data_IF_862845218165
#
_entry.id   IF_862845218165
#
_cell.length_a   1.000
_cell.length_b   1.000
_cell.length_c   1.000
_cell.angle_alpha   90.00
_cell.angle_beta   90.00
_cell.angle_gamma   90.00
#
_symmetry.space_group_name_H-M   'P 1'
#
loop_
_entity.id
_entity.type
_entity.pdbx_description
1 polymer ?
#
# COMPACT_ATOMS: atom_id res chain seq x y z
N UNK A 1 23.16 5.87 7.18
CA UNK A 1 21.62 5.13 7.32
C UNK A 1 20.98 6.22 6.16
N UNK A 2 20.59 5.92 5.38
CA UNK A 2 19.15 6.76 3.93
C UNK A 2 17.90 6.31 5.24
N UNK A 3 17.58 7.38 6.26
CA UNK A 3 16.08 7.46 6.84
C UNK A 3 15.26 7.35 5.19
N UNK A 4 14.20 6.25 5.75
CA UNK A 4 13.23 6.07 4.21
C UNK A 4 12.28 7.46 4.79
N UNK A 5 12.17 8.24 3.45
CA UNK A 5 11.50 9.36 3.14
C UNK A 5 10.02 9.26 4.03
N UNK A 6 9.90 9.80 5.21
CA UNK A 6 8.92 9.36 5.80
C UNK A 6 7.67 9.09 5.09
N UNK A 7 7.03 8.07 5.22
CA UNK A 7 5.84 7.84 4.34
C UNK A 7 4.63 8.95 5.26
N UNK A 8 3.93 9.11 4.45
CA UNK A 8 2.59 10.71 4.80
C UNK A 8 1.58 9.48 6.05
N UNK A 9 0.52 9.98 7.12
CA UNK A 9 -0.73 8.85 7.35
C UNK A 9 -1.20 8.30 6.66
N UNK A 10 -1.64 8.90 5.00
CA UNK A 10 -2.41 8.60 4.05
C UNK A 10 -1.73 7.08 3.62
N UNK A 11 -0.66 7.57 2.74
CA UNK A 11 0.58 6.44 2.62
C UNK A 11 0.43 5.03 3.20
N UNK A 12 0.75 5.60 4.67
CA UNK A 12 0.75 4.22 5.71
C UNK A 12 -0.33 3.52 5.83
N UNK A 13 -1.43 4.89 6.29
CA UNK A 13 -3.24 3.69 5.98
C UNK A 13 -3.13 2.89 4.68
N UNK A 14 -2.81 3.46 3.35
CA UNK A 14 -3.17 2.83 2.42
C UNK A 14 -2.44 1.68 2.44
N UNK A 15 -0.90 1.22 2.29
CA UNK A 15 -0.30 0.25 2.51
C UNK A 15 -0.74 -0.83 3.68
N UNK A 16 -1.54 -0.47 4.75
CA UNK A 16 -1.71 -1.43 5.59
C UNK A 16 -3.24 -2.04 5.18
N UNK A 17 -4.09 -1.51 4.70
CA UNK A 17 -5.34 -1.63 4.13
C UNK A 17 -5.19 -2.46 2.77
N UNK A 18 -3.89 -2.35 1.91
CA UNK A 18 -3.93 -3.22 1.57
C UNK A 18 -3.25 -4.35 1.74
N UNK A 19 -1.90 -4.79 2.94
CA UNK A 19 -1.77 -5.48 3.31
C UNK A 19 -2.79 -6.29 3.82
N UNK A 20 -3.80 -5.94 4.71
CA UNK A 20 -4.80 -6.67 5.58
C UNK A 20 -5.71 -7.08 4.26
N UNK A 21 -5.92 -6.44 3.28
CA UNK A 21 -7.13 -6.91 2.11
C UNK A 21 -6.14 -8.12 1.25
N UNK A 22 -4.82 -8.40 1.12
CA UNK A 22 -4.18 -9.12 0.55
C UNK A 22 -4.29 -10.14 1.49
N UNK A 23 -4.22 -10.13 2.82
CA UNK A 23 -4.24 -11.09 3.90
C UNK A 23 -5.33 -11.88 3.69
N UNK A 24 -6.62 -11.63 3.86
CA UNK A 24 -7.88 -11.65 3.69
C UNK A 24 -8.53 -12.22 2.47
N UNK A 25 -8.39 -11.40 1.92
CA UNK A 25 -8.39 -12.02 0.15
C UNK A 25 -7.74 -12.66 -0.21
N UNK A 26 -8.16 -13.78 -1.17
CA UNK A 26 -7.67 -14.78 -1.88
C UNK A 26 -7.22 -14.02 -3.40
N UNK A 27 -7.59 -12.81 -3.61
CA UNK A 27 -7.13 -12.19 -4.68
C UNK A 27 -6.20 -10.64 -4.05
N UNK A 28 -5.07 -10.87 -4.29
CA UNK A 28 -3.50 -10.12 -4.45
C UNK A 28 -3.83 -8.55 -5.01
N UNK A 29 -5.37 -8.49 -5.99
CA UNK A 29 -5.00 -7.53 -6.58
C UNK A 29 -6.58 -6.49 -5.90
N UNK A 30 -6.23 -5.16 -5.95
CA UNK A 30 -7.37 -4.12 -5.36
C UNK A 30 -7.38 -3.01 -6.26
N UNK A 31 -9.03 -3.24 -6.85
CA UNK A 31 -9.27 -2.05 -7.90
C UNK A 31 -9.00 -0.50 -7.41
N UNK A 32 -8.45 0.11 -7.49
CA UNK A 32 -8.14 1.82 -7.12
C UNK A 32 -9.22 2.50 -7.44
N UNK A 33 -9.80 3.07 -6.45
CA UNK A 33 -10.91 4.04 -5.91
C UNK A 33 -10.02 5.15 -6.24
N UNK A 34 -10.64 5.88 -7.23
CA UNK A 34 -10.26 7.04 -7.90
C UNK A 34 -9.27 8.04 -7.02
N UNK A 35 -9.81 7.97 -5.72
CA UNK A 35 -9.12 9.26 -4.59
C UNK A 35 -7.58 8.46 -4.24
N UNK A 36 -7.13 7.25 -4.21
CA UNK A 36 -6.07 6.46 -4.36
C UNK A 36 -4.83 6.21 -5.04
N UNK A 37 -5.46 6.98 -6.40
CA UNK A 37 -4.80 6.87 -8.24
C UNK A 37 -3.08 7.57 -7.76
N UNK A 38 -3.20 8.57 -7.11
CA UNK A 38 -1.71 9.09 -6.62
C UNK A 38 -0.98 8.90 -5.90
N UNK A 39 -1.45 8.16 -4.81
CA UNK A 39 -0.84 8.20 -3.40
C UNK A 39 -0.51 6.14 -4.09
N UNK A 40 -1.20 5.52 -4.69
CA UNK A 40 -0.62 3.96 -5.42
C UNK A 40 0.44 4.49 -6.21
N UNK A 41 0.51 5.48 -7.15
CA UNK A 41 1.62 6.39 -7.84
C UNK A 41 2.93 6.48 -7.05
N UNK A 42 2.77 7.16 -6.08
CA UNK A 42 3.83 7.84 -5.03
C UNK A 42 4.40 6.00 -4.88
N UNK A 43 3.99 5.25 -3.99
CA UNK A 43 4.28 3.90 -2.94
C UNK A 43 4.50 3.12 -4.36
N UNK A 44 4.26 3.23 -6.27
CA UNK A 44 4.69 2.66 -6.88
C UNK A 44 6.42 2.82 -7.40
N UNK A 45 6.31 4.50 -7.38
CA UNK A 45 7.68 4.70 -7.81
C UNK A 45 8.80 4.70 -6.75
N UNK A 46 8.34 4.64 -5.75
CA UNK A 46 9.06 3.70 -4.02
C UNK A 46 9.49 2.19 -4.10
N UNK A 47 8.69 1.82 -5.23
CA UNK A 47 9.12 0.24 -4.96
C UNK A 47 8.07 -0.39 -4.05
N UNK A 48 7.65 0.06 -3.10
CA UNK A 48 6.09 -0.46 -2.26
C UNK A 48 4.92 -1.39 -2.81
N UNK A 49 4.90 -0.61 -3.53
CA UNK A 49 3.48 -1.34 -4.67
C UNK A 49 4.02 -1.44 -5.78
N UNK A 50 3.05 -2.29 -6.49
CA UNK A 50 3.20 -2.34 -7.54
C UNK A 50 2.07 -2.32 -8.58
N UNK A 51 1.87 -1.74 -10.00
CA UNK A 51 0.54 -0.86 -10.80
C UNK A 51 0.47 -1.43 -11.71
N UNK A 52 -0.88 -2.04 -12.19
CA UNK A 52 -0.94 -2.57 -13.40
C UNK A 52 -2.04 -2.06 -13.95
N UNK A 53 -1.74 -1.37 -15.02
CA UNK A 53 -2.80 -0.75 -15.53
C UNK A 53 -3.48 -1.53 -16.51
N UNK A 54 -4.76 -2.21 -16.60
CA UNK A 54 -5.63 -3.12 -17.74
C UNK A 54 -6.11 -2.03 -18.01
N UNK A 55 -5.38 -1.63 -19.27
CA UNK A 55 -6.13 -0.96 -20.52
C UNK A 55 -7.68 -1.35 -20.74
N UNK A 56 -8.29 -2.62 -21.32
CA UNK A 56 -8.65 -3.48 -21.25
C UNK A 56 -10.20 -3.22 -19.90
N UNK A 57 -9.88 -3.56 -18.89
CA UNK A 57 -10.71 -3.33 -18.36
C UNK A 57 -10.71 -1.65 -17.67
N UNK A 58 -10.08 -1.16 -17.21
CA UNK A 58 -9.46 0.21 -16.90
C UNK A 58 -9.95 0.03 -15.67
N UNK A 59 -9.10 -1.13 -15.21
CA UNK A 59 -9.43 -1.94 -13.52
C UNK A 59 -7.97 -1.46 -13.62
N UNK A 60 -7.43 -0.61 -12.56
CA UNK A 60 -6.21 -0.05 -12.02
C UNK A 60 -6.02 -1.25 -10.58
N UNK A 61 -5.02 -2.30 -10.67
CA UNK A 61 -5.12 -3.31 -10.28
C UNK A 61 -3.75 -3.07 -9.53
N UNK A 62 -3.70 -2.98 -8.04
CA UNK A 62 -2.41 -2.81 -6.77
C UNK A 62 -1.80 -3.82 -6.44
N UNK A 63 -0.81 -4.02 -6.21
CA UNK A 63 -0.31 -5.32 -5.49
C UNK A 63 0.76 -5.09 -4.42
N UNK A 64 1.07 -5.18 -3.26
CA UNK A 64 2.13 -5.17 -2.21
C UNK A 64 3.54 -6.16 -2.95
N UNK A 65 4.70 -4.91 -2.75
CA UNK A 65 5.61 -6.20 -2.81
C UNK A 65 6.49 -6.22 -2.02
N UNK A 66 7.76 -7.26 -1.93
CA UNK A 66 7.68 -7.69 -0.62
C UNK A 66 8.38 -6.38 0.47
N UNK A 67 9.29 -5.05 -0.50
CA UNK A 67 9.50 -4.05 0.65
C UNK A 67 7.87 -3.41 1.16
N UNK A 68 7.27 -3.49 0.20
CA UNK A 68 5.81 -2.70 0.69
C UNK A 68 5.27 -3.77 1.83
N UNK A 69 5.61 -5.25 2.14
CA UNK A 69 4.29 -5.60 2.93
C UNK A 69 5.34 -5.83 4.30
N UNK A 70 6.61 -5.63 4.12
CA UNK A 70 7.44 -5.50 4.72
C UNK A 70 7.25 -3.85 6.18
N UNK A 71 7.32 -3.22 5.04
CA UNK A 71 6.65 -1.62 5.51
C UNK A 71 5.47 -1.03 5.75
N UNK A 72 4.45 -2.02 4.60
CA UNK A 72 3.12 -2.31 5.82
C UNK A 72 2.77 -2.98 7.20
N UNK A 73 3.86 -4.14 7.59
CA UNK A 73 3.46 -4.71 8.88
C UNK A 73 4.18 -3.54 9.73
N UNK A 74 5.22 -2.75 9.23
CA UNK A 74 5.79 -1.93 10.26
C UNK A 74 5.20 -1.06 10.35
N UNK A 75 4.40 -0.42 9.66
CA UNK A 75 3.22 0.52 9.60
C UNK A 75 2.13 0.38 10.53
N UNK A 76 2.01 -1.31 10.04
CA UNK A 76 1.05 -1.78 11.61
C UNK A 76 0.83 -2.10 12.63
N UNK A 77 2.59 -2.14 13.30
CA UNK A 77 2.47 -1.92 14.51
C UNK A 77 2.95 -0.83 15.15
N UNK A 78 3.41 0.01 14.32
CA UNK A 78 3.35 1.71 15.16
C UNK A 78 2.38 2.11 14.84
N UNK A 79 1.11 2.25 14.02
CA UNK A 79 -0.35 2.57 13.89
C UNK A 79 -1.26 2.14 15.18
N UNK A 80 -0.83 0.42 15.50
CA UNK A 80 -1.62 -0.21 16.51
C UNK A 80 -1.15 0.01 17.92
N UNK A 81 0.32 0.42 18.13
CA UNK A 81 0.98 1.19 19.28
C UNK A 81 0.36 2.20 19.42
N UNK A 82 -0.03 3.60 18.12
CA UNK A 82 -0.34 4.49 18.54
C UNK A 82 -1.97 4.67 19.12
N UNK A 83 -2.96 3.63 19.12
CA UNK A 83 -3.96 3.30 19.51
C UNK A 83 -4.43 2.80 21.03
N UNK A 84 -3.27 2.10 21.52
CA UNK A 84 -2.87 1.47 22.56
C UNK A 84 -2.44 2.48 23.64
N UNK A 85 -1.72 3.76 23.12
CA UNK A 85 -1.13 4.69 23.99
C UNK A 85 -2.17 5.73 24.96
#
# INVERSE_FOLDING_TARGET
MNAPKALTRTQQQFLVDLYESEATSREASHPLKSRHGETAKILARRRLVALDVSNATLRHVVWLTAAGARMASECLATLGAAVVA
#
